data_IF_800521291747
#
_entry.id   IF_800521291747
#
_cell.length_a   1.000
_cell.length_b   1.000
_cell.length_c   1.000
_cell.angle_alpha   90.00
_cell.angle_beta   90.00
_cell.angle_gamma   90.00
#
_symmetry.space_group_name_H-M   'P 1'
#
loop_
_entity.id
_entity.type
_entity.pdbx_description
1 polymer ?
#
# COMPACT_ATOMS: atom_id res chain seq x y z
N UNK A 1 4.37 -23.76 27.68
CA UNK A 1 4.39 -24.69 28.68
C UNK A 1 2.85 -25.37 28.48
N UNK A 2 3.20 -26.82 28.89
CA UNK A 2 1.81 -27.18 29.20
C UNK A 2 1.12 -26.91 30.21
N UNK A 3 -0.81 -26.23 30.14
CA UNK A 3 -1.46 -25.78 30.94
C UNK A 3 -2.22 -27.16 31.68
N UNK A 4 -2.63 -28.01 30.49
CA UNK A 4 -3.36 -28.86 30.54
C UNK A 4 -3.10 -30.10 29.62
N UNK A 5 -3.27 -31.19 30.15
CA UNK A 5 -3.28 -32.31 29.55
C UNK A 5 -4.59 -33.54 29.51
N UNK A 6 -5.29 -33.57 28.80
CA UNK A 6 -6.75 -34.66 28.75
C UNK A 6 -6.38 -35.65 27.97
N UNK A 7 -6.07 -35.97 26.65
CA UNK A 7 -5.84 -36.69 25.82
C UNK A 7 -4.46 -36.16 24.55
N UNK A 8 -4.35 -37.40 23.93
CA UNK A 8 -3.17 -37.03 23.04
C UNK A 8 -3.76 -35.99 21.93
N UNK A 9 -4.93 -35.82 21.88
CA UNK A 9 -5.39 -34.99 20.65
C UNK A 9 -6.21 -33.97 21.21
N UNK A 10 -6.03 -33.69 22.34
CA UNK A 10 -6.31 -32.58 23.28
C UNK A 10 -5.87 -31.68 24.84
N UNK A 11 -4.72 -31.27 24.23
CA UNK A 11 -4.36 -30.60 25.02
C UNK A 11 -4.26 -28.92 25.22
N UNK A 12 -3.80 -28.19 25.87
CA UNK A 12 -3.80 -26.76 26.25
C UNK A 12 -1.88 -26.46 26.40
N UNK A 13 -1.81 -25.31 25.57
CA UNK A 13 -0.20 -25.30 26.01
C UNK A 13 -0.57 -23.72 25.82
N UNK A 14 0.28 -23.29 26.66
CA UNK A 14 0.64 -21.50 27.06
C UNK A 14 1.64 -21.32 26.36
N UNK A 15 2.21 -20.23 25.89
CA UNK A 15 3.44 -19.61 25.27
C UNK A 15 3.60 -18.36 26.40
N UNK A 16 5.04 -18.72 26.50
CA UNK A 16 6.03 -18.19 27.95
C UNK A 16 6.13 -16.51 27.38
N UNK A 17 5.95 -16.34 26.20
CA UNK A 17 6.41 -14.77 26.46
C UNK A 17 5.35 -13.91 26.49
N UNK A 18 5.27 -12.33 26.29
CA UNK A 18 4.59 -11.47 27.29
C UNK A 18 3.01 -11.59 26.65
N UNK A 19 2.50 -12.45 25.65
CA UNK A 19 1.47 -12.17 25.39
C UNK A 19 0.42 -13.57 25.87
N UNK A 20 1.22 -14.22 26.72
CA UNK A 20 0.85 -15.47 27.61
C UNK A 20 -0.39 -16.03 26.87
N UNK A 21 -0.36 -16.59 25.10
CA UNK A 21 -1.20 -17.18 24.35
C UNK A 21 -1.69 -18.82 24.35
N UNK A 22 -2.71 -18.92 25.23
CA UNK A 22 -3.03 -20.15 24.96
C UNK A 22 -3.66 -21.01 23.60
N UNK A 23 -2.99 -21.78 23.67
CA UNK A 23 -4.31 -22.67 22.09
C UNK A 23 -4.81 -23.82 22.86
N UNK A 24 -5.49 -24.88 22.18
CA UNK A 24 -5.66 -26.09 22.23
C UNK A 24 -4.85 -26.78 21.17
N UNK A 25 -4.05 -27.93 21.20
CA UNK A 25 -3.27 -28.70 19.90
C UNK A 25 -3.44 -30.24 20.44
N UNK A 26 -2.60 -31.34 19.52
CA UNK A 26 -2.55 -32.40 19.28
C UNK A 26 -1.23 -32.06 20.43
N UNK A 27 -0.54 -33.80 21.64
CA UNK A 27 0.68 -33.75 21.82
C UNK A 27 1.15 -33.78 20.53
N UNK A 28 0.69 -34.73 19.54
CA UNK A 28 2.07 -34.93 18.09
C UNK A 28 2.49 -33.08 17.81
N UNK A 29 1.08 -32.53 17.45
CA UNK A 29 1.90 -31.02 17.27
C UNK A 29 2.85 -30.20 17.81
N UNK A 30 2.62 -30.62 19.33
CA UNK A 30 3.53 -29.49 20.32
C UNK A 30 4.96 -30.64 20.22
N UNK A 31 4.80 -31.78 20.05
CA UNK A 31 5.81 -31.89 19.94
C UNK A 31 6.68 -32.43 18.80
N UNK A 32 6.34 -31.91 17.74
CA UNK A 32 7.01 -31.56 16.64
C UNK A 32 7.41 -29.94 16.42
N UNK A 33 6.97 -29.21 17.78
CA UNK A 33 7.12 -27.50 17.44
C UNK A 33 6.06 -27.13 16.31
N UNK A 34 4.77 -27.63 16.23
CA UNK A 34 3.92 -26.68 15.28
C UNK A 34 2.87 -26.07 15.73
N UNK A 35 3.13 -25.52 16.77
CA UNK A 35 2.06 -25.13 17.38
C UNK A 35 2.47 -23.68 17.48
N UNK A 36 1.86 -22.58 16.74
CA UNK A 36 2.13 -21.31 16.46
C UNK A 36 1.65 -20.42 17.49
N UNK A 37 2.38 -19.23 17.52
CA UNK A 37 1.96 -18.32 18.58
C UNK A 37 1.51 -17.16 17.63
N UNK A 38 0.00 -16.76 17.24
CA UNK A 38 -0.35 -15.28 16.29
C UNK A 38 0.41 -14.22 16.60
N UNK A 39 0.91 -13.79 17.67
CA UNK A 39 1.48 -12.94 17.97
C UNK A 39 3.35 -12.85 17.98
N UNK A 40 3.68 -13.76 17.19
CA UNK A 40 5.21 -14.16 16.63
C UNK A 40 5.22 -13.17 15.29
N UNK A 41 6.48 -12.23 15.63
CA UNK A 41 6.66 -11.61 14.24
C UNK A 41 7.27 -12.55 13.38
N UNK A 42 6.46 -12.74 12.20
CA UNK A 42 6.56 -14.05 11.52
C UNK A 42 6.87 -13.30 9.83
N UNK A 43 6.38 -12.16 9.44
CA UNK A 43 6.06 -11.69 7.82
C UNK A 43 6.62 -10.74 8.25
N UNK A 44 8.25 -10.37 7.03
CA UNK A 44 8.60 -9.14 6.75
C UNK A 44 9.56 -8.09 7.97
N UNK A 45 9.99 -9.15 9.21
CA UNK A 45 10.37 -8.66 10.82
C UNK A 45 9.73 -7.88 11.47
N UNK A 46 8.72 -7.51 11.30
CA UNK A 46 7.50 -6.99 11.79
C UNK A 46 6.33 -7.08 11.81
N UNK A 47 5.45 -7.50 11.18
CA UNK A 47 4.19 -7.85 10.67
C UNK A 47 3.88 -9.47 11.47
N UNK A 48 2.58 -9.09 12.35
CA UNK A 48 2.11 -10.86 13.11
C UNK A 48 0.82 -10.42 12.56
N UNK A 49 0.13 -12.02 12.45
CA UNK A 49 -1.09 -12.25 12.27
C UNK A 49 -2.15 -11.80 13.08
N UNK A 50 -2.24 -12.28 14.31
CA UNK A 50 -2.72 -11.71 15.54
C UNK A 50 -4.04 -12.40 15.52
N UNK A 51 -4.91 -12.50 16.78
CA UNK A 51 -5.69 -13.77 16.76
C UNK A 51 -7.42 -12.83 15.70
N UNK A 52 -7.77 -13.80 15.04
CA UNK A 52 -9.05 -13.48 14.52
C UNK A 52 -9.73 -14.10 13.32
N UNK A 53 -10.96 -13.60 12.62
CA UNK A 53 -11.10 -14.18 11.47
C UNK A 53 -11.37 -14.17 10.21
N UNK A 54 -10.32 -13.46 9.73
CA UNK A 54 -9.42 -12.77 8.79
C UNK A 54 -8.98 -13.91 8.37
N UNK A 55 -8.66 -14.76 7.15
CA UNK A 55 -7.72 -15.66 6.80
C UNK A 55 -6.85 -15.29 5.67
N UNK A 56 -5.68 -16.15 5.65
CA UNK A 56 -4.56 -16.02 5.31
C UNK A 56 -4.28 -16.20 3.48
N UNK A 57 -5.26 -17.29 3.69
CA UNK A 57 -5.20 -18.29 2.75
C UNK A 57 -6.81 -18.81 2.11
N UNK A 58 -6.57 -18.18 0.80
CA UNK A 58 -8.07 -18.77 0.12
C UNK A 58 -8.22 -20.29 -0.46
N UNK A 59 -6.73 -20.44 -0.53
CA UNK A 59 -6.69 -22.10 -0.92
C UNK A 59 -5.67 -22.59 -0.71
N UNK A 60 -4.64 -23.88 -0.76
CA UNK A 60 -3.44 -24.61 0.00
C UNK A 60 -2.38 -23.38 -0.49
N UNK A 61 -2.38 -23.04 -2.30
CA UNK A 61 -1.42 -22.35 -3.37
C UNK A 61 -1.74 -20.91 -3.01
N UNK A 62 -2.92 -20.32 -2.17
CA UNK A 62 -3.40 -19.11 -3.08
C UNK A 62 -3.74 -18.17 -1.69
N UNK A 63 -3.10 -16.94 -1.63
CA UNK A 63 -2.90 -15.75 -0.60
C UNK A 63 -4.32 -14.96 -0.86
N UNK A 64 -4.93 -14.95 0.13
CA UNK A 64 -6.37 -13.60 0.16
C UNK A 64 -5.77 -12.05 -0.38
N UNK A 65 -6.22 -11.72 -0.74
CA UNK A 65 -5.47 -10.06 -1.68
C UNK A 65 -5.14 -9.01 -0.51
N UNK A 66 -6.37 -9.58 0.11
CA UNK A 66 -5.96 -8.32 1.64
C UNK A 66 -4.78 -9.28 2.70
N UNK A 67 -4.19 -10.12 2.49
CA UNK A 67 -2.73 -10.83 2.92
C UNK A 67 -1.48 -10.11 1.64
N UNK A 68 -1.79 -10.32 0.90
CA UNK A 68 -0.73 -9.98 -0.52
C UNK A 68 -0.72 -8.66 -0.46
N UNK A 69 -2.08 -7.50 -0.31
CA UNK A 69 -1.49 -6.56 0.26
C UNK A 69 -0.78 -5.78 1.18
N UNK A 70 -1.03 -6.45 2.32
CA UNK A 70 -0.76 -6.25 3.56
C UNK A 70 0.96 -6.68 3.58
N UNK A 71 1.24 -7.80 3.10
CA UNK A 71 2.64 -8.44 2.50
C UNK A 71 3.55 -7.43 2.15
N UNK A 72 2.92 -6.56 1.32
CA UNK A 72 3.29 -5.87 -0.11
C UNK A 72 3.73 -4.93 0.79
N UNK A 73 2.83 -4.26 1.37
CA UNK A 73 3.10 -2.83 2.11
C UNK A 73 4.04 -3.45 3.36
N UNK A 74 4.07 -3.82 3.81
CA UNK A 74 5.26 -4.21 4.82
C UNK A 74 6.46 -4.29 4.28
N UNK A 75 6.74 -5.19 3.00
CA UNK A 75 8.17 -5.43 2.36
C UNK A 75 8.39 -4.48 1.65
N UNK A 76 7.39 -3.22 1.34
CA UNK A 76 7.89 -1.74 0.74
C UNK A 76 8.56 -0.96 1.89
N UNK A 77 7.89 -1.08 3.51
CA UNK A 77 8.41 -0.31 4.13
C UNK A 77 9.98 -0.43 4.80
N UNK A 78 9.61 -2.28 4.82
CA UNK A 78 10.76 -2.73 5.90
C UNK A 78 11.84 -3.78 5.35
N UNK A 79 11.18 -3.83 4.32
CA UNK A 79 12.34 -4.96 3.64
C UNK A 79 12.92 -4.55 2.24
N UNK A 80 12.33 -3.77 1.22
CA UNK A 80 12.74 -3.18 0.26
C UNK A 80 14.12 -2.09 -0.03
N UNK A 81 15.08 -2.79 -0.21
CA UNK A 81 16.73 -1.96 0.00
C UNK A 81 16.52 -0.87 -2.05
N UNK A 82 16.02 -1.21 -2.25
CA UNK A 82 16.14 -1.39 -4.09
C UNK A 82 15.48 0.07 -4.03
N UNK A 83 14.51 0.43 -3.60
CA UNK A 83 13.88 1.68 -4.05
C UNK A 83 13.94 2.60 -2.72
N UNK A 84 14.41 3.38 -3.03
CA UNK A 84 14.88 5.01 -2.04
C UNK A 84 13.36 5.29 -1.71
N UNK A 85 12.55 5.21 -2.57
CA UNK A 85 11.03 5.60 -2.65
C UNK A 85 10.46 5.13 -0.93
N UNK A 86 10.99 3.82 -0.99
CA UNK A 86 10.00 3.81 0.12
C UNK A 86 10.79 3.32 2.06
N UNK A 87 12.25 3.95 1.74
CA UNK A 87 12.59 3.62 2.62
C UNK A 87 12.44 4.70 3.78
N UNK A 88 11.94 5.79 3.42
CA UNK A 88 10.82 6.54 4.28
C UNK A 88 10.04 6.39 5.03
N UNK A 89 8.89 5.64 3.97
CA UNK A 89 7.71 5.18 4.12
C UNK A 89 7.28 4.27 5.73
N UNK A 90 6.35 3.87 6.57
CA UNK A 90 6.20 3.38 7.54
C UNK A 90 4.83 3.04 7.46
N UNK A 91 4.49 2.13 8.53
CA UNK A 91 2.83 1.34 8.99
C UNK A 91 2.72 2.03 10.08
N UNK A 92 1.47 2.31 10.73
CA UNK A 92 0.85 2.43 11.66
C UNK A 92 1.18 0.98 12.80
N UNK A 93 1.48 1.50 14.02
CA UNK A 93 0.92 -0.06 15.12
C UNK A 93 0.29 -0.27 14.89
N UNK A 94 -1.49 -0.33 14.53
CA UNK A 94 -2.29 -0.87 14.21
C UNK A 94 -2.50 -2.16 12.92
N UNK A 95 -1.73 -1.40 11.98
CA UNK A 95 -1.89 -2.03 10.85
C UNK A 95 -0.75 -3.02 10.84
N UNK A 96 0.63 -3.42 11.68
CA UNK A 96 1.61 -4.57 11.95
C UNK A 96 0.56 -5.91 12.23
N UNK A 97 -0.49 -5.86 13.10
CA UNK A 97 -1.35 -6.65 12.85
C UNK A 97 -2.10 -6.90 11.48
N UNK A 98 -1.82 -8.47 11.68
CA UNK A 98 -2.87 -8.23 10.00
C UNK A 98 -4.14 -8.41 9.65
N UNK A 99 -5.18 -9.29 11.25
CA UNK A 99 -6.09 -8.79 11.53
C UNK A 99 -6.78 -7.11 11.21
N UNK A 100 -6.15 -6.31 11.98
CA UNK A 100 -6.94 -4.95 11.72
C UNK A 100 -7.00 -4.79 10.67
N UNK A 101 -5.70 -4.81 9.66
CA UNK A 101 -5.34 -4.45 8.66
C UNK A 101 -6.20 -5.03 7.58
N UNK A 102 -6.64 -6.46 8.05
CA UNK A 102 -7.68 -7.46 6.94
C UNK A 102 -9.46 -6.27 7.05
N UNK A 103 -9.70 -6.72 8.88
CA UNK A 103 -11.07 -5.94 8.73
C UNK A 103 -10.88 -4.09 7.90
N UNK A 104 -10.12 -3.72 8.24
CA UNK A 104 -10.09 -2.17 7.65
C UNK A 104 -10.13 -2.23 5.42
N UNK A 105 -9.09 -3.63 5.52
CA UNK A 105 -9.42 -4.26 3.79
C UNK A 105 -10.61 -4.22 3.63
N UNK A 106 -11.27 -5.65 3.96
CA UNK A 106 -12.75 -5.87 3.69
C UNK A 106 -13.65 -4.94 3.96
N UNK A 107 -13.42 -3.33 4.80
CA UNK A 107 -14.61 -2.89 4.86
C UNK A 107 -14.38 -1.93 3.88
N UNK A 108 -13.41 -1.49 3.38
CA UNK A 108 -12.74 -0.45 1.75
C UNK A 108 -12.91 -1.44 0.38
N UNK A 109 -12.88 -2.53 0.83
CA UNK A 109 -12.97 -2.83 -0.63
C UNK A 109 -14.31 -2.71 -1.46
N UNK A 110 -14.23 -3.05 -2.59
CA UNK A 110 -15.00 -3.10 -3.61
C UNK A 110 -15.19 -3.82 -4.95
N UNK A 111 -16.41 -4.15 -5.76
CA UNK A 111 -16.39 -4.83 -6.70
C UNK A 111 -15.51 -3.60 -8.01
N UNK A 112 -14.31 -4.23 -8.91
CA UNK A 112 -14.02 -3.74 -10.04
C UNK A 112 -13.46 -4.95 -11.10
N UNK A 113 -13.59 -4.84 -12.00
CA UNK A 113 -12.00 -5.43 -12.96
C UNK A 113 -11.05 -5.27 -12.06
N UNK A 114 -10.19 -6.45 -12.23
CA UNK A 114 -9.20 -6.45 -11.45
C UNK A 114 -8.37 -6.47 -10.11
N UNK A 115 -7.25 -6.07 -9.62
CA UNK A 115 -6.85 -5.91 -8.38
C UNK A 115 -7.19 -4.26 -7.70
N UNK A 116 -7.62 -4.54 -6.05
CA UNK A 116 -7.59 -3.11 -5.76
C UNK A 116 -5.79 -2.72 -5.42
N UNK A 117 -5.42 -1.84 -5.47
CA UNK A 117 -4.01 -0.74 -4.93
C UNK A 117 -4.57 -0.86 -3.50
N UNK A 118 -3.80 -0.66 -2.74
CA UNK A 118 -3.06 0.14 -1.30
C UNK A 118 -2.52 1.25 -1.72
N UNK A 119 -3.14 2.54 -1.49
CA UNK A 119 -2.22 3.85 -2.02
C UNK A 119 -2.45 5.04 -0.88
N UNK A 120 -1.43 5.85 -0.11
CA UNK A 120 -1.44 6.22 0.40
C UNK A 120 -1.35 7.72 0.48
N UNK A 121 -0.87 7.81 -0.91
CA UNK A 121 -0.50 9.16 -1.48
C UNK A 121 -0.91 9.95 -1.77
N UNK A 122 -2.67 9.55 -2.53
CA UNK A 122 -3.69 9.94 -3.09
C UNK A 122 -4.58 10.90 -2.27
N UNK A 123 -4.72 10.63 -0.94
CA UNK A 123 -5.30 11.86 -0.29
C UNK A 123 -4.08 12.73 0.45
N UNK A 124 -3.22 12.07 0.25
CA UNK A 124 -2.48 13.42 1.09
C UNK A 124 -1.44 13.14 0.52
N UNK A 125 -0.31 14.10 -0.89
CA UNK A 125 0.42 14.21 -1.21
C UNK A 125 2.00 14.10 -0.45
N UNK A 126 2.77 13.33 -0.63
CA UNK A 126 3.94 13.17 0.17
C UNK A 126 4.00 12.58 1.51
N UNK A 127 2.77 12.09 1.71
CA UNK A 127 2.45 11.19 2.97
C UNK A 127 3.58 9.90 3.42
N UNK A 128 4.26 10.15 4.39
CA UNK A 128 5.27 8.73 4.53
C UNK A 128 4.25 7.55 5.29
N UNK A 129 3.76 7.65 5.75
CA UNK A 129 2.85 6.70 6.75
C UNK A 129 1.37 5.93 6.29
N UNK A 130 1.34 4.70 6.10
CA UNK A 130 0.28 3.88 6.00
C UNK A 130 -0.50 3.66 6.74
N UNK A 131 -1.95 4.64 6.91
CA UNK A 131 -2.80 3.83 8.25
C UNK A 131 -4.27 4.54 7.42
N UNK A 132 -5.24 4.02 8.60
CA UNK A 132 -6.31 3.79 8.23
C UNK A 132 -7.04 5.28 7.27
N UNK A 133 -6.89 6.28 7.89
CA UNK A 133 -7.25 7.32 7.40
C UNK A 133 -6.81 8.02 6.65
N UNK A 134 -5.44 7.71 5.93
CA UNK A 134 -4.98 7.97 5.09
C UNK A 134 -4.50 7.36 3.66
N UNK A 135 -5.24 6.47 3.68
CA UNK A 135 -4.96 4.90 2.81
C UNK A 135 -6.46 5.06 1.66
N UNK A 136 -6.20 4.41 0.89
CA UNK A 136 -7.61 4.36 0.03
C UNK A 136 -7.29 3.34 -1.14
N UNK A 137 -8.37 2.19 -1.25
CA UNK A 137 -8.59 1.02 -1.99
C UNK A 137 -8.50 1.72 -3.73
N UNK A 138 -7.17 1.62 -4.48
CA UNK A 138 -7.66 2.09 -6.47
C UNK A 138 -7.86 0.89 -7.09
N UNK A 139 -8.30 0.96 -7.94
CA UNK A 139 -8.33 0.01 -8.88
C UNK A 139 -6.99 0.38 -9.57
N UNK A 140 -6.22 -0.51 -10.11
CA UNK A 140 -4.73 -0.27 -11.16
C UNK A 140 -4.66 0.95 -12.00
N UNK A 141 -5.84 0.67 -13.03
CA UNK A 141 -5.69 2.06 -13.64
C UNK A 141 -5.69 3.30 -13.38
N UNK A 142 -6.48 3.93 -12.02
CA UNK A 142 -6.39 4.83 -11.34
C UNK A 142 -5.23 5.11 -10.84
N UNK A 143 -4.23 3.71 -9.88
CA UNK A 143 -3.25 4.08 -9.13
C UNK A 143 -2.02 4.23 -10.30
N UNK A 144 -2.07 3.97 -11.21
CA UNK A 144 -1.02 4.18 -12.68
C UNK A 144 -0.92 5.29 -12.65
N UNK A 145 -1.89 6.12 -13.18
CA UNK A 145 -2.24 8.02 -12.86
C UNK A 145 -0.99 8.45 -12.10
N UNK A 146 -0.83 7.82 -10.98
CA UNK A 146 0.02 8.43 -9.78
C UNK A 146 1.41 7.95 -9.84
N UNK A 147 1.39 7.35 -10.91
CA UNK A 147 2.90 6.68 -10.60
C UNK A 147 3.71 7.50 -11.09
N UNK A 148 4.76 7.47 -10.28
CA UNK A 148 6.20 8.51 -10.46
C UNK A 148 7.35 8.17 -10.46
N UNK A 149 8.04 7.86 -11.80
CA UNK A 149 8.97 6.99 -12.10
C UNK A 149 10.27 7.73 -11.50
N UNK A 150 11.02 6.78 -11.04
CA UNK A 150 12.48 7.04 -10.74
C UNK A 150 12.96 7.64 -11.78
N UNK A 151 13.98 8.66 -12.07
CA UNK A 151 15.11 9.07 -13.34
C UNK A 151 16.19 9.69 -12.03
N UNK A 152 16.91 9.91 -13.32
CA UNK A 152 18.43 10.37 -13.02
C UNK A 152 18.37 12.10 -13.89
N UNK A 153 17.68 12.83 -13.83
CA UNK A 153 17.73 14.20 -14.54
C UNK A 153 17.56 15.13 -13.21
N UNK A 154 16.83 14.96 -12.39
CA UNK A 154 16.45 16.15 -11.31
C UNK A 154 15.27 16.59 -11.86
N UNK A 155 14.61 16.04 -12.55
CA UNK A 155 13.58 16.65 -13.72
C UNK A 155 12.13 16.09 -13.35
N UNK A 156 10.97 16.48 -12.78
CA UNK A 156 9.69 15.79 -12.85
C UNK A 156 9.47 15.18 -14.11
N UNK A 157 9.06 13.81 -14.49
CA UNK A 157 8.39 13.14 -15.40
C UNK A 157 8.07 13.91 -16.47
N UNK A 158 8.00 13.56 -17.72
CA UNK A 158 7.58 14.44 -18.90
C UNK A 158 7.97 15.64 -18.94
N UNK A 159 9.04 16.31 -17.99
CA UNK A 159 9.99 17.54 -18.42
C UNK A 159 10.78 17.15 -18.50
N UNK A 160 11.62 17.92 -19.79
CA UNK A 160 13.03 17.78 -20.38
C UNK A 160 14.15 19.29 -20.47
N UNK A 161 14.78 19.67 -20.08
CA UNK A 161 15.69 20.21 -20.41
C UNK A 161 16.10 20.69 -21.39
N UNK A 162 16.11 21.85 -22.03
CA UNK A 162 16.49 22.51 -23.51
C UNK A 162 17.53 23.29 -23.23
N UNK A 163 18.55 23.26 -24.93
CA UNK A 163 19.45 24.70 -24.75
C UNK A 163 18.63 26.12 -23.72
N UNK A 164 17.39 26.27 -24.22
CA UNK A 164 16.86 27.55 -23.88
C UNK A 164 15.38 27.40 -22.84
N UNK A 165 14.92 27.19 -21.58
CA UNK A 165 13.99 27.08 -20.93
C UNK A 165 13.59 25.12 -21.18
N UNK A 166 12.62 24.46 -20.96
CA UNK A 166 12.16 22.99 -20.36
C UNK A 166 11.17 22.82 -21.78
N UNK A 167 11.07 21.74 -22.15
CA UNK A 167 9.70 21.31 -22.13
C UNK A 167 9.01 20.18 -21.74
N UNK A 168 7.52 20.27 -22.30
CA UNK A 168 6.51 19.17 -21.43
C UNK A 168 5.76 18.55 -22.13
N UNK A 169 5.84 16.84 -21.91
CA UNK A 169 5.23 16.30 -22.76
C UNK A 169 4.38 15.22 -22.04
N UNK A 170 2.91 14.36 -22.27
CA UNK A 170 2.50 13.42 -21.31
C UNK A 170 1.57 12.50 -22.31
N UNK A 171 1.78 11.63 -22.11
CA UNK A 171 1.41 10.38 -22.77
C UNK A 171 1.76 10.64 -24.23
N UNK A 172 2.92 10.76 -24.44
CA UNK A 172 3.78 11.01 -26.00
C UNK A 172 3.37 11.87 -26.54
N UNK A 173 2.68 12.94 -25.83
CA UNK A 173 2.05 13.91 -26.86
C UNK A 173 2.77 15.33 -26.30
N UNK A 174 3.42 16.52 -27.60
CA UNK A 174 4.15 17.43 -26.77
C UNK A 174 3.06 18.43 -26.11
N UNK A 175 3.49 19.16 -25.03
CA UNK A 175 2.53 20.52 -24.42
C UNK A 175 3.31 21.65 -24.85
N UNK A 176 4.36 21.48 -25.36
CA UNK A 176 5.23 23.10 -26.14
C UNK A 176 6.38 23.41 -25.23
N UNK A 177 6.69 24.30 -24.89
CA UNK A 177 8.24 25.11 -24.42
C UNK A 177 8.32 26.24 -23.63
N UNK A 178 8.62 26.00 -22.47
CA UNK A 178 8.75 27.19 -21.71
C UNK A 178 9.95 28.21 -20.80
N UNK A 179 9.98 29.46 -20.45
CA UNK A 179 10.97 29.70 -19.91
C UNK A 179 11.66 29.31 -18.65
N UNK A 180 10.92 28.84 -17.82
CA UNK A 180 11.20 27.95 -16.60
C UNK A 180 9.76 26.44 -16.40
N UNK A 181 10.94 26.02 -15.32
CA UNK A 181 10.08 24.67 -14.80
C UNK A 181 9.00 24.88 -14.34
N UNK A 182 8.75 25.93 -13.68
CA UNK A 182 7.11 26.30 -12.94
C UNK A 182 6.42 26.45 -13.85
N UNK A 183 6.41 26.71 -14.93
CA UNK A 183 5.74 27.07 -16.09
C UNK A 183 5.27 25.48 -17.24
N UNK A 184 6.48 25.19 -17.49
CA UNK A 184 6.68 23.57 -17.86
C UNK A 184 5.64 22.18 -16.90
N UNK A 185 5.83 22.30 -15.54
CA UNK A 185 4.94 21.48 -14.77
C UNK A 185 3.98 22.09 -14.39
N UNK A 186 3.49 23.47 -14.38
CA UNK A 186 1.97 24.10 -14.30
C UNK A 186 1.61 23.31 -16.00
N UNK A 187 1.80 23.26 -16.82
CA UNK A 187 1.33 22.65 -18.00
C UNK A 187 0.73 21.10 -18.12
N UNK A 188 1.86 20.62 -17.54
CA UNK A 188 2.32 19.60 -17.84
C UNK A 188 1.17 18.45 -16.49
N UNK A 189 1.03 19.09 -15.40
CA UNK A 189 0.36 18.88 -14.21
C UNK A 189 -1.32 19.38 -14.49
N UNK A 190 -1.31 20.35 -15.25
CA UNK A 190 -2.97 20.74 -15.24
C UNK A 190 -3.18 19.36 -17.22
N UNK A 191 -2.63 19.00 -17.50
CA UNK A 191 -3.22 17.53 -18.73
C UNK A 191 -2.91 16.65 -17.79
N UNK A 192 -2.25 16.09 -17.11
CA UNK A 192 -2.64 15.07 -15.93
C UNK A 192 -3.74 15.24 -15.11
N UNK A 193 -4.37 16.23 -14.57
CA UNK A 193 -5.34 16.51 -13.57
C UNK A 193 -6.65 16.31 -14.15
N UNK A 194 -6.62 16.57 -15.76
CA UNK A 194 -7.74 16.48 -16.82
C UNK A 194 -8.10 14.92 -17.05
N UNK A 195 -6.84 14.11 -16.86
CA UNK A 195 -6.94 13.14 -17.21
C UNK A 195 -7.65 12.24 -16.04
N UNK A 196 -7.17 12.69 -15.15
CA UNK A 196 -7.01 11.86 -13.66
C UNK A 196 -9.26 12.37 -13.55
N UNK A 197 -9.17 13.64 -14.09
CA UNK A 197 -10.97 13.97 -13.81
C UNK A 197 -11.65 12.90 -14.91
N UNK A 198 -11.00 12.76 -15.99
CA UNK A 198 -11.82 12.36 -16.64
C UNK A 198 -12.05 10.25 -16.73
N UNK A 199 -10.57 10.17 -16.00
CA UNK A 199 -11.00 8.82 -15.59
C UNK A 199 -11.72 8.25 -14.56
N UNK A 200 -11.64 9.49 -13.43
CA UNK A 200 -12.63 9.49 -11.95
C UNK A 200 -13.96 9.06 -12.57
N UNK A 201 -14.46 9.90 -13.33
CA UNK A 201 -15.94 10.30 -14.01
C UNK A 201 -16.20 8.65 -14.65
N UNK A 202 -15.25 8.58 -15.42
CA UNK A 202 -15.20 7.03 -16.10
C UNK A 202 -15.52 5.86 -15.26
N UNK A 203 -14.79 6.00 -13.87
CA UNK A 203 -15.57 4.84 -12.61
C UNK A 203 -16.33 5.12 -11.84
N UNK A 204 -17.01 6.61 -11.97
CA UNK A 204 -17.98 7.32 -11.02
C UNK A 204 -18.94 6.06 -10.35
N UNK A 205 -19.53 5.34 -11.23
CA UNK A 205 -20.62 4.04 -10.66
C UNK A 205 -19.98 2.65 -10.05
N UNK A 206 -18.52 2.56 -10.03
CA UNK A 206 -17.62 1.67 -9.80
C UNK A 206 -16.67 2.05 -8.51
N UNK A 207 -16.61 3.01 -8.05
CA UNK A 207 -15.70 3.19 -7.19
C UNK A 207 -16.70 4.32 -5.97
N UNK A 208 -16.16 3.96 -4.95
CA UNK A 208 -17.10 4.85 -3.48
C UNK A 208 -16.18 6.63 -3.45
N UNK A 209 -17.28 6.65 -3.44
CA UNK A 209 -17.72 8.73 -3.55
C UNK A 209 -16.20 9.45 -3.33
N UNK A 210 -15.81 8.38 -1.49
CA UNK A 210 -14.91 9.06 -0.98
C UNK A 210 -13.38 9.10 -1.74
N UNK A 211 -13.23 7.90 -2.48
CA UNK A 211 -12.10 7.49 -3.99
C UNK A 211 -12.48 8.76 -5.04
N UNK A 212 -13.83 8.98 -5.51
CA UNK A 212 -14.14 9.96 -6.41
C UNK A 212 -13.80 11.50 -6.27
N UNK A 213 -14.22 11.84 -5.00
CA UNK A 213 -13.80 13.15 -4.07
C UNK A 213 -12.69 13.15 -4.21
N UNK A 214 -11.90 12.23 -3.69
CA UNK A 214 -10.32 12.55 -3.88
C UNK A 214 -9.41 12.47 -5.36
N UNK A 215 -9.58 11.85 -5.78
CA UNK A 215 -9.07 11.96 -7.55
C UNK A 215 -10.06 14.26 -7.67
N UNK A 216 -11.19 13.85 -7.37
CA UNK A 216 -10.96 15.43 -8.26
C UNK A 216 -10.45 16.40 -7.27
N UNK A 217 -10.07 16.27 -6.03
CA UNK A 217 -9.01 17.53 -5.46
C UNK A 217 -8.04 17.35 -5.46
N UNK A 218 -7.77 16.33 -6.20
CA UNK A 218 -6.15 16.12 -6.22
C UNK A 218 -5.62 16.85 -6.91
N UNK A 219 -4.65 18.17 -6.12
CA UNK A 219 -3.79 19.09 -7.17
C UNK A 219 -2.18 18.23 -6.47
N UNK A 220 -1.61 19.00 -7.81
CA UNK A 220 -0.12 18.43 -8.10
C UNK A 220 0.65 19.66 -7.72
N UNK A 221 2.01 19.22 -6.97
CA UNK A 221 2.69 20.23 -6.70
C UNK A 221 3.91 19.83 -7.03
N UNK A 222 4.77 21.01 -7.65
CA UNK A 222 6.02 20.09 -8.57
C UNK A 222 7.15 19.73 -6.42
N UNK A 223 6.64 20.90 -5.31
CA UNK A 223 7.52 20.23 -4.21
C UNK A 223 7.18 18.82 -4.00
N UNK A 224 6.12 18.47 -4.16
CA UNK A 224 6.18 17.13 -4.19
C UNK A 224 6.34 15.95 -5.18
N UNK A 225 6.55 16.23 -6.07
CA UNK A 225 7.60 15.10 -7.36
C UNK A 225 9.08 14.78 -6.63
N UNK A 226 8.73 13.30 -6.30
CA UNK A 226 10.44 12.92 -5.96
C UNK A 226 11.34 12.42 -6.65
N UNK A 227 11.41 13.43 -7.86
CA UNK A 227 12.02 13.23 -8.98
C UNK A 227 12.61 14.54 -9.00
N UNK A 228 12.01 16.20 -8.78
CA UNK A 228 11.76 17.64 -8.41
C UNK A 228 13.25 17.95 -7.11
N UNK A 229 14.95 17.53 -7.55
CA UNK A 229 15.83 17.90 -6.92
C UNK A 229 16.49 19.27 -7.33
N UNK A 230 15.86 20.19 -6.96
CA UNK A 230 16.32 21.46 -7.25
C UNK A 230 16.85 22.49 -5.66
#
# INVERSE_FOLDING_TARGET
>A
MILVYHSHDNMQVEFLDQHHYITNTTYSNFKRGQVSNPYDITVNGIGYIGEGKYKTKKSPQRHTDAYNTWVTMLYRCYCDESTVYYKESTVCEEWLCYQNFAEWYENNKYEVKGRLHLDKDILYPGNKIYEPNKCLLVPQRINMLFVNKPNQRNLPNGIDKLNKGYSARYSGKDLGSFDTIEKAYKVYSQKKEEEIVKIANEYKSIIPQKVHDALLRYEFDIHNDRNYLI
#
